data_IF_385692060527
#
_entry.id   IF_385692060527
#
_cell.length_a   1.000
_cell.length_b   1.000
_cell.length_c   1.000
_cell.angle_alpha   90.00
_cell.angle_beta   90.00
_cell.angle_gamma   90.00
#
_symmetry.space_group_name_H-M   'P 1'
#
loop_
_entity.id
_entity.type
_entity.pdbx_description
1 polymer ?
#
# COMPACT_ATOMS: atom_id res chain seq x y z
N UNK A 1 24.78 55.93 49.37
CA UNK A 1 25.17 57.11 48.09
C UNK A 1 24.44 57.31 47.35
N UNK A 2 23.41 58.82 47.45
CA UNK A 2 22.71 59.34 46.30
C UNK A 2 23.40 58.94 45.32
N UNK A 3 22.79 57.72 44.12
CA UNK A 3 23.24 58.38 43.23
C UNK A 3 23.11 59.69 42.19
N UNK A 4 24.09 60.41 41.47
CA UNK A 4 23.67 61.44 40.81
C UNK A 4 22.95 61.54 40.47
N UNK A 5 21.75 61.53 39.90
CA UNK A 5 20.70 61.56 39.09
C UNK A 5 20.83 60.67 37.63
N UNK A 6 22.47 60.09 37.61
CA UNK A 6 22.81 59.59 36.34
C UNK A 6 22.99 57.88 36.50
N UNK A 7 22.59 57.26 37.60
CA UNK A 7 22.84 56.10 38.01
C UNK A 7 24.16 55.60 38.64
N UNK A 8 25.47 56.81 38.65
CA UNK A 8 26.54 56.25 38.90
C UNK A 8 26.51 56.97 40.77
N UNK A 9 27.04 55.91 41.13
CA UNK A 9 27.91 56.07 42.92
C UNK A 9 28.76 57.42 42.77
N UNK A 10 28.57 58.53 43.35
CA UNK A 10 29.74 59.69 43.62
C UNK A 10 29.56 59.87 45.48
N UNK A 11 30.65 60.28 45.61
CA UNK A 11 30.99 60.45 46.56
C UNK A 11 29.71 62.15 47.25
N UNK A 12 29.15 61.99 48.16
CA UNK A 12 28.43 63.28 48.61
C UNK A 12 29.43 64.35 48.96
N UNK A 13 29.09 65.95 48.54
CA UNK A 13 29.90 67.12 47.99
C UNK A 13 30.57 66.90 49.71
N UNK A 14 31.80 67.71 49.62
CA UNK A 14 32.55 67.91 50.91
C UNK A 14 33.04 66.44 51.86
N UNK A 15 32.64 65.70 51.65
CA UNK A 15 32.93 64.43 52.84
C UNK A 15 34.30 63.81 52.28
N UNK A 16 35.53 64.17 51.68
CA UNK A 16 36.79 63.87 51.79
C UNK A 16 37.41 64.38 52.95
N UNK A 17 38.13 63.21 53.62
CA UNK A 17 38.32 63.60 54.89
C UNK A 17 39.76 64.29 54.84
N UNK A 18 40.39 65.50 54.89
CA UNK A 18 41.73 66.04 55.30
C UNK A 18 42.38 65.61 56.28
N UNK A 19 43.76 65.12 56.33
CA UNK A 19 44.25 64.69 57.04
C UNK A 19 44.70 65.58 58.26
N UNK A 20 44.32 64.81 59.27
CA UNK A 20 44.89 66.17 60.81
C UNK A 20 43.59 66.97 60.74
N UNK A 21 42.35 67.07 60.77
CA UNK A 21 41.50 68.01 60.88
C UNK A 21 40.35 67.22 61.53
N UNK A 22 39.18 67.78 61.68
CA UNK A 22 38.41 67.60 62.66
C UNK A 22 37.20 67.31 61.51
N UNK A 23 36.56 65.41 61.81
CA UNK A 23 35.78 65.30 60.69
C UNK A 23 34.13 65.79 61.85
N UNK A 24 33.30 66.28 60.74
CA UNK A 24 32.02 66.76 61.35
C UNK A 24 31.11 65.29 61.36
N UNK A 25 30.87 64.76 62.78
CA UNK A 25 29.75 63.91 62.86
C UNK A 25 28.50 63.34 62.58
N UNK A 26 27.56 64.94 62.01
CA UNK A 26 26.59 64.52 61.43
C UNK A 26 26.55 64.11 59.84
N UNK A 27 27.90 64.57 59.14
CA UNK A 27 27.72 63.98 58.24
C UNK A 27 28.47 62.47 57.52
N UNK A 28 29.68 62.46 58.72
CA UNK A 28 30.38 60.84 58.85
C UNK A 28 28.55 59.66 58.80
N UNK A 29 28.11 60.33 60.23
CA UNK A 29 26.64 59.15 60.17
C UNK A 29 26.08 59.37 59.29
N UNK A 30 25.91 60.17 58.72
CA UNK A 30 25.16 60.04 57.31
C UNK A 30 25.52 59.19 56.28
N UNK A 31 26.92 59.42 55.94
CA UNK A 31 27.56 58.64 55.35
C UNK A 31 27.16 57.12 55.46
N UNK A 32 27.34 56.81 57.09
CA UNK A 32 27.50 55.10 57.41
C UNK A 32 25.75 54.71 56.96
N UNK A 33 24.64 55.62 57.72
CA UNK A 33 23.30 55.21 57.57
C UNK A 33 23.19 55.10 55.85
N UNK A 34 23.79 55.78 55.22
CA UNK A 34 23.61 55.61 53.69
C UNK A 34 24.12 54.51 53.27
N UNK A 35 25.34 53.81 53.40
CA UNK A 35 26.11 52.73 53.13
C UNK A 35 25.55 51.31 53.87
N UNK A 36 24.53 51.95 55.09
CA UNK A 36 23.58 50.56 55.30
C UNK A 36 22.74 50.20 55.03
N UNK A 37 22.29 51.39 54.26
CA UNK A 37 20.87 51.46 53.72
C UNK A 37 21.20 50.66 52.27
N UNK A 38 21.97 50.89 51.11
CA UNK A 38 22.11 50.41 49.60
C UNK A 38 22.72 48.85 50.38
N UNK A 39 23.15 48.68 51.63
CA UNK A 39 23.50 47.25 51.76
C UNK A 39 22.59 46.80 52.08
N UNK A 40 21.76 46.78 52.29
CA UNK A 40 20.10 46.02 52.84
C UNK A 40 19.18 46.38 51.99
N UNK A 41 19.56 47.31 51.01
CA UNK A 41 18.22 47.48 49.53
C UNK A 41 18.60 46.85 48.67
N UNK A 42 17.53 46.19 47.29
CA UNK A 42 17.79 45.82 45.86
C UNK A 42 18.75 46.81 45.60
N UNK A 43 19.86 46.21 44.76
CA UNK A 43 20.83 47.23 43.94
C UNK A 43 20.37 47.55 42.34
N UNK A 44 20.92 49.00 42.29
CA UNK A 44 20.63 48.96 40.57
C UNK A 44 21.38 47.95 39.87
N UNK A 45 20.94 48.04 38.60
CA UNK A 45 21.67 47.01 37.75
C UNK A 45 23.16 47.94 37.17
N UNK A 46 23.35 48.77 36.64
CA UNK A 46 24.47 49.34 36.78
C UNK A 46 25.31 48.95 38.27
N UNK A 47 25.31 48.50 39.33
CA UNK A 47 26.05 48.51 40.06
C UNK A 47 25.70 47.00 40.38
N UNK A 48 25.54 45.85 39.39
CA UNK A 48 25.58 44.27 39.40
C UNK A 48 26.88 44.15 39.02
N UNK A 49 26.78 42.70 39.27
CA UNK A 49 27.99 41.97 39.13
C UNK A 49 28.39 41.35 37.54
N UNK A 50 27.50 41.90 36.44
CA UNK A 50 27.66 41.99 34.82
C UNK A 50 28.67 42.23 34.15
N UNK A 51 28.62 43.94 35.07
CA UNK A 51 29.33 44.80 34.17
C UNK A 51 28.44 45.77 33.33
N UNK A 52 27.60 45.02 33.11
CA UNK A 52 26.35 45.84 32.07
C UNK A 52 25.49 47.15 32.93
N UNK A 53 25.51 48.06 31.73
CA UNK A 53 24.34 49.06 32.05
C UNK A 53 23.00 49.08 31.31
N UNK A 54 22.42 48.16 31.23
CA UNK A 54 20.64 47.61 31.41
C UNK A 54 20.70 46.31 31.78
N UNK A 55 19.43 46.22 32.53
CA UNK A 55 18.68 44.80 32.41
C UNK A 55 18.80 43.54 31.34
N UNK A 56 18.53 44.22 30.26
CA UNK A 56 18.78 43.33 28.69
C UNK A 56 20.20 42.67 28.98
N UNK A 57 21.34 43.68 28.80
CA UNK A 57 22.87 43.55 29.29
C UNK A 57 23.14 42.78 29.70
N UNK A 58 22.88 42.95 30.92
CA UNK A 58 22.54 42.26 32.56
C UNK A 58 22.31 40.70 32.02
N UNK A 59 20.89 40.05 31.63
CA UNK A 59 20.51 38.85 31.33
C UNK A 59 21.73 38.78 30.05
N UNK A 60 21.91 39.37 29.03
CA UNK A 60 22.60 38.97 28.00
C UNK A 60 23.99 38.60 28.16
N UNK A 61 24.96 38.56 29.38
CA UNK A 61 26.01 38.48 29.62
C UNK A 61 26.24 37.13 31.15
N UNK A 62 24.81 37.23 31.26
CA UNK A 62 24.75 35.61 31.30
C UNK A 62 24.48 34.61 30.82
N UNK A 63 24.19 34.86 29.53
CA UNK A 63 23.45 33.70 28.71
C UNK A 63 24.79 33.62 27.78
N UNK A 64 25.89 33.63 28.23
CA UNK A 64 27.23 33.09 27.15
C UNK A 64 27.43 31.87 27.13
N UNK A 65 27.90 32.15 25.77
CA UNK A 65 28.51 30.96 24.54
C UNK A 65 29.81 30.43 24.93
N UNK A 66 29.53 28.74 25.48
CA UNK A 66 30.84 28.17 25.80
C UNK A 66 31.96 27.83 24.52
N UNK A 67 33.26 27.28 25.09
CA UNK A 67 33.85 27.11 23.94
C UNK A 67 33.13 25.47 23.70
N UNK A 68 33.32 25.00 21.91
CA UNK A 68 32.80 24.13 21.59
C UNK A 68 33.05 23.03 22.38
N UNK A 69 31.99 21.63 22.74
CA UNK A 69 32.66 20.54 23.35
C UNK A 69 31.96 19.16 22.29
N UNK A 70 33.57 18.45 21.89
CA UNK A 70 33.73 17.32 21.31
C UNK A 70 32.21 16.34 21.83
N UNK A 71 31.56 15.80 21.40
CA UNK A 71 30.77 14.59 21.99
C UNK A 71 31.52 13.38 22.31
N UNK A 72 30.94 12.76 23.44
CA UNK A 72 31.76 11.34 23.53
C UNK A 72 31.11 10.31 24.89
N UNK A 73 31.16 9.65 25.12
CA UNK A 73 30.14 8.65 25.80
C UNK A 73 29.62 10.00 27.41
N UNK A 74 31.04 10.06 27.88
CA UNK A 74 30.57 11.55 28.61
C UNK A 74 30.95 12.46 28.38
N UNK A 75 29.97 13.32 28.12
CA UNK A 75 30.32 15.13 27.14
C UNK A 75 30.15 15.57 28.76
N UNK A 76 31.50 15.97 29.14
CA UNK A 76 31.22 16.28 29.94
C UNK A 76 31.06 18.25 30.48
N UNK A 77 29.54 18.34 30.40
CA UNK A 77 29.65 20.13 30.48
C UNK A 77 29.55 20.49 31.90
N UNK A 78 30.36 19.88 32.88
CA UNK A 78 30.74 20.64 34.22
C UNK A 78 32.06 21.69 33.65
N UNK A 79 32.99 21.17 32.71
CA UNK A 79 33.58 22.32 31.97
C UNK A 79 33.37 23.17 30.56
N UNK A 80 32.07 23.52 30.84
CA UNK A 80 31.30 24.38 29.57
C UNK A 80 31.82 25.83 30.19
N UNK A 81 32.43 26.66 29.57
CA UNK A 81 32.44 27.91 29.81
C UNK A 81 31.30 29.03 29.57
N UNK A 82 30.29 28.55 29.34
CA UNK A 82 28.87 28.91 29.09
C UNK A 82 27.71 28.40 29.24
N UNK A 83 26.72 28.98 29.23
CA UNK A 83 25.38 28.15 29.23
C UNK A 83 24.74 27.35 27.85
N UNK A 84 24.82 28.18 26.72
CA UNK A 84 24.67 27.84 25.35
C UNK A 84 26.33 26.80 24.65
N UNK A 85 26.07 25.88 24.87
CA UNK A 85 27.25 25.00 24.51
C UNK A 85 26.88 24.58 22.86
N UNK A 86 28.06 24.89 22.13
CA UNK A 86 27.97 23.48 21.03
C UNK A 86 28.78 22.48 20.98
N UNK A 87 27.72 21.64 21.06
CA UNK A 87 28.38 19.89 21.09
C UNK A 87 28.59 19.69 19.56
N UNK A 88 29.79 19.31 19.25
CA UNK A 88 30.72 18.53 18.19
C UNK A 88 30.51 17.38 17.93
N UNK A 89 31.34 16.69 16.95
CA UNK A 89 31.47 15.62 16.72
C UNK A 89 30.03 14.66 16.65
N UNK A 90 30.11 12.98 16.53
CA UNK A 90 29.75 12.16 16.44
C UNK A 90 29.31 10.96 17.13
N UNK A 91 29.87 11.03 18.29
CA UNK A 91 29.96 9.95 19.14
C UNK A 91 28.75 9.21 20.27
N UNK A 92 28.67 8.73 20.35
CA UNK A 92 27.28 8.44 20.94
C UNK A 92 27.51 9.07 22.64
N UNK A 93 26.41 9.71 23.28
CA UNK A 93 26.25 10.09 24.50
C UNK A 93 25.64 9.52 25.20
N UNK A 94 26.10 8.91 26.39
CA UNK A 94 25.63 8.44 27.65
C UNK A 94 25.11 9.52 28.56
N UNK A 95 26.23 10.44 28.77
CA UNK A 95 26.11 10.97 30.24
C UNK A 95 26.85 12.49 29.59
N UNK A 96 26.22 13.74 30.91
CA UNK A 96 27.26 14.77 30.97
C UNK A 96 27.89 15.31 31.77
N UNK A 97 28.41 14.44 32.15
CA UNK A 97 29.26 14.58 33.19
C UNK A 97 28.25 15.05 34.80
N UNK A 98 28.75 15.75 36.29
CA UNK A 98 28.48 15.84 37.26
C UNK A 98 28.26 17.71 37.57
N UNK A 99 27.34 18.02 37.65
CA UNK A 99 26.89 19.44 38.47
C UNK A 99 25.99 19.52 39.30
N UNK A 100 25.56 20.15 40.13
CA UNK A 100 24.55 20.76 41.11
C UNK A 100 23.10 20.48 40.31
N UNK A 101 21.83 19.66 41.25
CA UNK A 101 20.64 19.79 40.80
C UNK A 101 20.07 21.05 40.34
N UNK A 102 20.10 21.00 39.39
CA UNK A 102 19.06 22.36 38.82
C UNK A 102 19.85 22.90 37.87
N UNK A 103 21.15 22.69 37.92
CA UNK A 103 22.05 23.73 36.39
C UNK A 103 21.62 23.42 35.41
N UNK A 104 21.31 24.31 34.46
CA UNK A 104 20.64 24.25 32.88
C UNK A 104 22.03 24.11 31.88
N UNK A 105 22.04 23.54 30.75
CA UNK A 105 22.76 24.13 29.48
C UNK A 105 21.46 24.28 28.79
N UNK A 106 21.91 25.13 27.32
CA UNK A 106 21.36 24.61 25.93
C UNK A 106 22.52 24.21 25.04
N UNK A 107 22.14 22.83 24.16
CA UNK A 107 23.07 22.42 24.02
C UNK A 107 22.43 22.66 22.45
N UNK A 108 23.55 23.50 21.38
CA UNK A 108 23.30 23.15 20.01
C UNK A 108 24.23 21.89 19.67
N UNK A 109 23.45 21.08 18.64
CA UNK A 109 24.40 20.24 17.80
C UNK A 109 24.82 20.52 16.61
N UNK A 110 25.96 20.23 16.37
CA UNK A 110 26.90 20.84 15.05
C UNK A 110 27.68 19.63 14.43
N UNK A 111 26.59 18.62 14.78
CA UNK A 111 27.23 17.41 14.47
C UNK A 111 26.30 16.23 14.72
N UNK A 112 26.11 14.88 14.56
CA UNK A 112 24.97 13.94 15.08
C UNK A 112 25.30 12.77 15.89
N UNK A 113 25.38 13.19 17.29
CA UNK A 113 25.70 11.94 18.18
C UNK A 113 24.63 11.36 17.82
N UNK A 114 24.66 10.18 18.96
CA UNK A 114 23.05 9.33 19.52
C UNK A 114 23.39 9.69 20.92
N UNK A 115 21.97 10.45 21.16
CA UNK A 115 21.88 10.56 23.01
C UNK A 115 21.05 9.59 23.05
N UNK A 116 21.82 8.55 24.25
CA UNK A 116 21.32 7.34 24.45
C UNK A 116 20.58 7.31 26.19
N UNK A 117 19.24 6.96 25.90
CA UNK A 117 18.34 6.90 26.79
C UNK A 117 18.24 6.24 28.18
N UNK A 118 18.29 6.82 28.96
CA UNK A 118 18.68 5.88 30.55
C UNK A 118 17.00 6.81 31.55
N UNK A 119 16.55 5.49 31.83
CA UNK A 119 15.46 6.19 33.42
C UNK A 119 16.03 7.17 34.18
N UNK A 120 17.43 6.75 34.34
CA UNK A 120 17.86 7.82 35.71
C UNK A 120 18.72 8.86 35.19
N UNK A 121 20.21 8.30 34.20
CA UNK A 121 21.09 8.58 34.02
C UNK A 121 21.04 9.91 33.16
N UNK A 122 20.34 9.69 31.96
CA UNK A 122 19.62 10.39 30.64
C UNK A 122 18.49 10.53 30.29
N UNK A 123 17.69 11.19 31.00
CA UNK A 123 16.01 11.28 30.88
C UNK A 123 15.76 11.72 29.70
N UNK A 124 15.25 11.77 28.31
CA UNK A 124 14.86 11.87 27.27
C UNK A 124 13.32 11.70 26.56
N UNK A 125 13.07 13.21 26.29
CA UNK A 125 11.66 13.04 25.73
C UNK A 125 11.18 11.55 25.01
N UNK A 126 9.66 11.21 25.12
CA UNK A 126 9.48 9.73 24.67
C UNK A 126 10.34 8.49 24.95
N UNK A 127 11.11 8.67 26.05
CA UNK A 127 11.93 7.30 26.80
C UNK A 127 11.96 6.55 25.90
N UNK A 128 12.79 7.32 25.12
CA UNK A 128 13.71 6.72 23.84
C UNK A 128 15.07 7.63 23.52
N UNK A 129 15.92 6.88 22.68
CA UNK A 129 17.02 7.30 21.95
C UNK A 129 16.85 8.69 20.79
N UNK A 130 17.76 9.28 21.06
CA UNK A 130 17.33 10.50 19.85
C UNK A 130 19.02 10.69 19.09
N UNK A 131 18.79 10.41 17.99
CA UNK A 131 19.63 10.75 16.80
C UNK A 131 19.90 12.19 16.93
N UNK A 132 21.05 13.51 17.15
CA UNK A 132 20.71 13.91 16.80
C UNK A 132 21.53 14.44 15.26
N UNK A 133 21.01 15.62 14.74
CA UNK A 133 21.74 16.08 13.70
C UNK A 133 22.10 17.61 13.90
N UNK A 134 22.86 17.94 12.98
CA UNK A 134 23.52 19.57 13.14
C UNK A 134 22.38 20.09 13.30
N UNK A 135 22.35 21.47 13.88
CA UNK A 135 21.49 22.34 13.85
C UNK A 135 20.34 21.92 14.96
N UNK A 136 20.08 20.71 15.55
CA UNK A 136 19.30 20.70 16.20
C UNK A 136 19.79 21.18 18.18
N UNK A 137 18.38 21.58 18.80
CA UNK A 137 19.23 22.19 20.21
C UNK A 137 18.15 21.37 21.21
N UNK A 138 18.71 21.49 22.42
CA UNK A 138 18.48 21.21 23.45
C UNK A 138 18.51 21.89 24.59
N UNK A 139 17.32 21.56 25.62
CA UNK A 139 17.69 22.55 26.76
C UNK A 139 17.70 20.94 27.98
N UNK A 140 19.21 20.82 28.27
CA UNK A 140 19.42 20.01 29.45
C UNK A 140 19.22 20.69 31.06
N UNK A 141 18.83 19.90 32.00
CA UNK A 141 18.84 20.25 33.27
C UNK A 141 19.76 18.96 33.74
N UNK A 142 20.67 19.90 35.07
CA UNK A 142 21.02 18.55 35.86
C UNK A 142 19.90 18.19 37.24
N UNK A 143 20.26 16.50 37.40
CA UNK A 143 19.21 16.52 38.84
C UNK A 143 20.28 16.14 39.77
N UNK A 144 21.29 16.19 39.75
CA UNK A 144 22.50 16.02 40.53
C UNK A 144 23.25 14.71 40.33
N UNK A 145 23.94 14.31 40.81
CA UNK A 145 25.01 12.88 40.54
C UNK A 145 25.13 12.51 39.68
N UNK A 146 25.07 13.40 38.34
CA UNK A 146 25.60 13.21 36.94
C UNK A 146 24.16 12.87 36.31
N UNK A 147 23.35 12.64 36.79
CA UNK A 147 21.52 12.56 36.43
C UNK A 147 21.33 14.01 35.35
N UNK A 148 20.84 13.54 34.18
CA UNK A 148 20.30 14.76 33.16
C UNK A 148 18.98 14.43 33.12
N UNK A 149 18.22 15.98 32.68
CA UNK A 149 16.98 15.26 32.20
C UNK A 149 17.27 16.43 31.04
N UNK A 150 16.36 15.80 29.62
CA UNK A 150 16.54 16.91 28.76
C UNK A 150 14.85 17.71 28.53
N UNK A 151 14.76 18.57 28.81
CA UNK A 151 13.62 19.48 29.05
C UNK A 151 12.86 20.11 28.34
N UNK A 152 13.73 20.11 26.85
CA UNK A 152 12.74 20.40 25.86
C UNK A 152 14.10 19.90 24.70
N UNK A 153 13.58 19.45 23.25
CA UNK A 153 14.42 19.33 22.72
C UNK A 153 13.62 19.92 20.73
N UNK A 154 14.36 20.34 19.96
CA UNK A 154 13.90 20.78 18.97
C UNK A 154 15.13 20.16 17.74
N UNK A 155 14.31 19.73 16.53
CA UNK A 155 14.91 19.29 15.75
C UNK A 155 14.76 20.68 14.60
N UNK A 156 16.00 20.34 13.65
CA UNK A 156 16.35 21.91 12.91
C UNK A 156 15.20 22.09 11.99
N UNK A 157 14.71 20.82 11.81
CA UNK A 157 13.50 20.34 10.34
C UNK A 157 12.03 20.82 11.56
N UNK A 158 12.20 20.81 12.50
CA UNK A 158 10.54 21.27 13.02
C UNK A 158 9.96 20.27 13.33
N UNK A 159 10.64 18.47 13.13
CA UNK A 159 9.69 17.61 12.89
C UNK A 159 9.69 16.91 14.58
N UNK A 160 8.35 16.12 14.71
CA UNK A 160 8.36 15.42 15.89
C UNK A 160 9.48 14.76 16.58
N UNK A 161 9.96 14.54 17.67
CA UNK A 161 10.93 13.89 18.13
C UNK A 161 10.67 12.08 18.22
N UNK A 162 9.00 11.70 18.32
CA UNK A 162 8.70 10.52 18.36
C UNK A 162 8.25 10.49 16.97
N UNK A 163 8.81 9.41 16.42
CA UNK A 163 8.62 8.71 14.76
C UNK A 163 7.20 7.69 14.95
N UNK A 164 6.55 8.00 16.08
CA UNK A 164 5.09 7.30 15.79
C UNK A 164 4.45 7.86 16.23
N UNK A 165 3.31 7.86 15.19
CA UNK A 165 2.18 9.09 14.96
C UNK A 165 0.60 7.97 15.68
N UNK A 166 0.40 8.52 16.96
CA UNK A 166 -0.57 7.63 17.06
C UNK A 166 -2.05 7.84 16.38
N UNK A 167 -2.71 6.35 16.44
CA UNK A 167 -3.77 6.74 15.09
C UNK A 167 -4.70 7.80 15.59
N UNK A 168 -4.73 7.96 17.03
CA UNK A 168 -5.87 9.64 17.19
C UNK A 168 -5.30 10.70 16.75
N UNK A 169 -4.05 11.10 16.17
CA UNK A 169 -3.91 12.32 15.42
C UNK A 169 -3.68 12.51 14.36
N UNK A 170 -4.16 11.05 13.43
CA UNK A 170 -4.42 10.97 11.99
C UNK A 170 -5.91 11.33 11.58
N UNK A 171 -5.56 12.31 10.62
CA UNK A 171 -7.25 12.48 9.92
C UNK A 171 -8.25 11.95 10.18
N UNK A 172 -9.04 11.73 10.14
CA UNK A 172 -10.36 10.67 11.12
C UNK A 172 -10.18 9.50 9.35
N UNK A 173 -10.18 9.95 8.33
CA UNK A 173 -10.22 9.25 6.92
C UNK A 173 -9.00 8.52 6.77
N UNK A 174 -8.02 8.61 7.77
CA UNK A 174 -6.53 7.40 7.77
C UNK A 174 -6.84 6.88 9.51
N UNK A 175 -7.31 7.27 10.20
CA UNK A 175 -7.90 6.89 11.27
C UNK A 175 -7.95 4.68 11.39
N UNK A 176 -8.38 4.41 13.00
CA UNK A 176 -8.59 2.97 12.81
C UNK A 176 -9.92 3.13 12.66
N UNK A 177 -10.80 3.70 12.05
CA UNK A 177 -12.20 3.61 11.66
C UNK A 177 -12.24 4.26 10.50
N UNK A 178 -12.89 3.83 9.50
CA UNK A 178 -13.36 4.55 8.39
C UNK A 178 -14.34 5.93 8.61
N UNK A 179 -13.93 6.83 7.66
CA UNK A 179 -14.71 8.23 8.03
C UNK A 179 -16.32 7.93 7.44
N UNK A 180 -17.42 8.34 8.42
CA UNK A 180 -18.62 8.12 8.15
C UNK A 180 -18.78 9.49 7.52
N UNK A 181 -19.29 9.81 5.79
CA UNK A 181 -20.13 10.52 5.31
C UNK A 181 -21.92 10.46 4.60
N UNK A 182 -22.13 11.25 4.05
CA UNK A 182 -23.52 11.43 3.78
C UNK A 182 -23.63 11.46 2.40
N UNK A 183 -22.79 11.78 2.01
CA UNK A 183 -22.30 11.76 0.23
C UNK A 183 -21.03 11.45 -0.03
N UNK A 184 -21.41 10.33 -1.01
CA UNK A 184 -20.19 9.91 -1.56
C UNK A 184 -19.31 10.46 -2.54
N UNK A 185 -19.95 12.08 -2.75
CA UNK A 185 -19.50 12.96 -3.76
C UNK A 185 -18.22 13.86 -2.83
N UNK A 186 -18.38 14.05 -1.28
CA UNK A 186 -17.62 14.28 -0.45
C UNK A 186 -16.92 14.10 0.09
N UNK A 187 -16.29 12.56 -0.68
CA UNK A 187 -15.06 11.84 0.07
C UNK A 187 -14.28 11.77 -1.62
N UNK A 188 -13.34 13.05 -1.10
CA UNK A 188 -12.09 13.73 -1.75
C UNK A 188 -10.90 13.63 -1.70
N UNK A 189 -10.64 13.16 -0.34
CA UNK A 189 -9.59 13.37 -0.06
C UNK A 189 -8.68 11.21 0.22
N UNK A 190 -7.56 11.02 0.17
CA UNK A 190 -7.35 9.70 0.22
C UNK A 190 -7.68 9.37 1.33
N UNK A 191 -8.23 7.93 1.20
CA UNK A 191 -8.15 7.28 2.98
C UNK A 191 -9.39 6.59 2.85
N UNK A 192 -10.17 5.82 4.14
CA UNK A 192 -11.27 4.82 4.52
C UNK A 192 -12.61 5.87 4.71
N UNK A 193 -13.65 5.39 3.90
CA UNK A 193 -14.96 5.88 4.04
C UNK A 193 -16.01 5.03 4.26
N UNK A 194 -17.32 5.55 4.74
CA UNK A 194 -18.39 4.42 5.09
C UNK A 194 -19.74 5.70 5.16
N UNK A 195 -20.61 4.90 4.88
CA UNK A 195 -21.83 5.22 5.16
C UNK A 195 -22.88 3.83 4.94
N UNK A 196 -24.11 4.39 5.13
CA UNK A 196 -25.55 3.27 4.31
C UNK A 196 -26.75 3.91 3.82
N UNK A 197 -27.00 3.79 2.90
CA UNK A 197 -28.01 4.28 2.22
C UNK A 197 -28.02 5.53 1.66
N UNK A 198 -26.54 6.24 1.32
CA UNK A 198 -26.42 7.76 1.66
C UNK A 198 -25.95 7.93 0.03
N UNK A 199 -26.27 9.39 -0.48
CA UNK A 199 -26.45 10.43 -1.72
C UNK A 199 -25.15 9.61 -2.48
N UNK A 200 -25.24 9.33 -3.57
CA UNK A 200 -23.96 9.36 -4.86
C UNK A 200 -23.47 7.44 -4.04
N UNK A 201 -23.62 7.17 -3.35
CA UNK A 201 -22.99 5.57 -3.35
C UNK A 201 -23.87 4.61 -4.49
N UNK A 202 -23.20 3.81 -4.81
CA UNK A 202 -23.50 2.48 -5.87
C UNK A 202 -25.25 2.41 -5.31
N UNK A 203 -25.80 2.58 -6.77
CA UNK A 203 -27.55 2.61 -6.74
C UNK A 203 -27.82 1.39 -6.21
N UNK A 204 -27.09 0.31 -6.71
CA UNK A 204 -27.48 -1.41 -6.18
C UNK A 204 -26.90 -1.76 -4.79
N UNK A 205 -26.64 -0.75 -3.88
CA UNK A 205 -26.58 -0.87 -2.69
C UNK A 205 -26.76 0.14 -1.67
N UNK A 206 -27.96 -0.12 -1.09
CA UNK A 206 -28.36 0.77 0.13
C UNK A 206 -28.11 0.51 1.45
N UNK A 207 -27.43 -0.58 1.77
CA UNK A 207 -27.14 -0.87 3.23
C UNK A 207 -25.28 -0.50 3.68
N UNK A 208 -24.90 -0.81 3.84
CA UNK A 208 -23.27 -0.58 4.32
C UNK A 208 -22.83 -0.56 3.95
N UNK A 209 -21.99 0.37 3.04
CA UNK A 209 -20.86 0.61 2.33
C UNK A 209 -19.86 1.19 2.84
N UNK A 210 -18.85 0.67 2.70
CA UNK A 210 -17.44 0.83 3.07
C UNK A 210 -15.83 0.83 1.99
N UNK A 211 -15.41 1.92 1.68
CA UNK A 211 -14.40 1.72 0.35
C UNK A 211 -13.34 3.41 0.72
N UNK A 212 -12.73 3.23 -0.42
CA UNK A 212 -11.61 3.73 -0.53
C UNK A 212 -11.50 4.94 -1.62
N UNK A 213 -10.74 6.12 -1.32
CA UNK A 213 -11.00 7.08 -2.68
C UNK A 213 -8.95 7.33 -2.55
N UNK A 214 -8.53 7.78 -4.16
CA UNK A 214 -7.59 7.24 -4.55
C UNK A 214 -7.39 8.58 -5.44
N UNK A 215 -6.98 9.73 -4.93
CA UNK A 215 -6.43 10.62 -5.48
C UNK A 215 -4.84 10.83 -6.39
N UNK A 216 -5.11 11.53 -7.26
CA UNK A 216 -4.32 11.61 -7.91
C UNK A 216 -3.33 12.35 -8.03
N UNK A 217 -3.65 13.66 -7.01
CA UNK A 217 -2.85 14.74 -6.64
C UNK A 217 -3.00 16.10 -7.75
N UNK A 218 -3.91 16.07 -8.36
CA UNK A 218 -4.77 17.62 -8.73
C UNK A 218 -6.18 16.99 -8.49
N UNK A 219 -6.41 18.46 -8.37
CA UNK A 219 -8.12 18.59 -8.23
C UNK A 219 -8.74 18.25 -9.14
N UNK A 220 -10.22 17.69 -8.84
CA UNK A 220 -11.28 16.94 -9.85
C UNK A 220 -10.61 15.28 -10.35
N UNK A 221 -9.61 14.63 -9.88
CA UNK A 221 -9.38 13.57 -10.41
C UNK A 221 -8.82 12.51 -9.51
N UNK A 222 -9.59 11.58 -9.70
CA UNK A 222 -9.50 10.48 -8.33
C UNK A 222 -10.32 9.42 -8.41
N UNK A 223 -9.96 8.13 -7.63
CA UNK A 223 -11.10 7.09 -8.44
C UNK A 223 -11.81 6.67 -6.79
N UNK A 224 -12.88 5.85 -6.61
CA UNK A 224 -13.65 5.26 -5.87
C UNK A 224 -13.54 4.00 -5.86
N UNK A 225 -13.60 2.99 -4.79
CA UNK A 225 -13.96 1.63 -4.99
C UNK A 225 -14.44 1.51 -3.47
N UNK A 226 -16.06 0.96 -3.69
CA UNK A 226 -16.92 0.67 -2.63
C UNK A 226 -17.28 -0.64 -2.48
N UNK A 227 -17.19 -1.02 -1.25
CA UNK A 227 -17.93 -2.68 -1.12
C UNK A 227 -19.10 -2.29 -0.02
N UNK A 228 -19.93 -3.66 -0.36
CA UNK A 228 -20.94 -3.88 0.70
C UNK A 228 -20.02 -4.58 2.03
N UNK A 229 -20.30 -3.35 2.94
CA UNK A 229 -19.62 -4.32 4.38
C UNK A 229 -20.61 -5.51 4.94
N UNK A 230 -21.41 -5.93 4.70
CA UNK A 230 -22.54 -6.38 5.21
C UNK A 230 -23.36 -8.13 4.36
N UNK A 231 -23.49 -7.63 3.15
CA UNK A 231 -24.24 -8.54 2.48
C UNK A 231 -23.55 -9.07 1.10
N UNK A 232 -21.71 -8.28 1.20
CA UNK A 232 -20.78 -9.32 0.37
C UNK A 232 -20.83 -10.90 0.32
N UNK A 233 -20.67 -11.79 -0.72
CA UNK A 233 -21.42 -13.10 -0.80
C UNK A 233 -19.72 -13.36 -1.74
N UNK A 234 -19.98 -14.90 -2.45
CA UNK A 234 -18.87 -15.30 -3.37
C UNK A 234 -19.67 -14.98 -4.77
N UNK A 235 -20.53 -14.89 -4.38
CA UNK A 235 -21.60 -14.92 -6.39
C UNK A 235 -21.91 -13.31 -6.43
N UNK A 236 -22.11 -12.50 -5.16
CA UNK A 236 -21.73 -11.14 -5.70
C UNK A 236 -21.14 -10.58 -4.13
N UNK A 237 -19.58 -10.19 -4.83
CA UNK A 237 -18.96 -9.40 -4.09
C UNK A 237 -19.59 -7.93 -3.92
N UNK A 238 -20.30 -7.65 -4.39
CA UNK A 238 -20.98 -6.17 -4.74
C UNK A 238 -19.92 -5.07 -4.19
N UNK A 239 -19.05 -5.21 -5.02
CA UNK A 239 -17.65 -4.08 -5.50
C UNK A 239 -18.19 -3.34 -6.70
N UNK A 240 -17.97 -2.40 -6.12
CA UNK A 240 -18.19 -1.06 -7.60
C UNK A 240 -17.34 0.03 -7.53
N UNK A 241 -16.87 0.68 -8.59
CA UNK A 241 -15.58 1.67 -8.69
C UNK A 241 -16.44 2.71 -9.75
N UNK A 242 -16.17 4.10 -9.37
CA UNK A 242 -16.19 5.25 -10.28
C UNK A 242 -14.86 5.95 -10.25
N UNK A 243 -14.38 7.14 -11.22
CA UNK A 243 -13.99 7.67 -11.44
C UNK A 243 -14.46 9.41 -10.84
N UNK A 244 -13.72 9.90 -10.49
CA UNK A 244 -13.36 11.72 -11.03
C UNK A 244 -12.43 12.13 -11.89
N UNK A 245 -13.27 12.75 -13.14
CA UNK A 245 -11.99 13.06 -14.02
C UNK A 245 -12.37 14.93 -15.07
N UNK A 246 -11.75 15.44 -14.50
CA UNK A 246 -11.85 16.96 -14.78
C UNK A 246 -12.89 17.51 -13.54
N UNK A 247 -13.50 16.84 -12.54
CA UNK A 247 -14.11 17.26 -11.67
C UNK A 247 -15.71 16.97 -11.97
N UNK A 248 -15.39 15.90 -12.81
CA UNK A 248 -16.95 15.24 -13.53
C UNK A 248 -17.16 13.79 -12.82
N UNK A 249 -18.07 13.35 -11.77
CA UNK A 249 -18.13 12.01 -11.78
C UNK A 249 -19.05 11.17 -12.70
N UNK A 250 -18.27 10.30 -13.25
CA UNK A 250 -18.32 9.54 -13.84
C UNK A 250 -19.43 8.15 -12.87
N UNK A 251 -20.09 7.19 -13.89
CA UNK A 251 -20.83 6.47 -13.45
C UNK A 251 -20.33 5.01 -12.43
N UNK A 252 -21.34 4.68 -11.43
CA UNK A 252 -20.61 3.42 -10.55
C UNK A 252 -20.41 2.43 -11.99
N UNK A 253 -19.74 1.36 -11.21
CA UNK A 253 -19.48 0.18 -12.63
C UNK A 253 -19.32 -0.79 -11.61
N UNK A 254 -20.16 -2.06 -11.76
CA UNK A 254 -19.87 -3.36 -10.89
C UNK A 254 -18.03 -4.05 -11.81
N UNK A 255 -17.36 -4.53 -10.04
CA UNK A 255 -16.17 -5.22 -10.28
C UNK A 255 -17.04 -6.28 -9.81
N UNK A 256 -16.31 -7.24 -11.05
CA UNK A 256 -16.51 -8.62 -10.79
C UNK A 256 -14.73 -9.36 -10.53
N UNK A 257 -14.86 -9.78 -9.11
CA UNK A 257 -13.48 -10.55 -8.67
C UNK A 257 -13.64 -11.57 -8.40
N UNK A 258 -14.61 -12.36 -7.91
CA UNK A 258 -14.78 -13.51 -7.18
C UNK A 258 -14.45 -14.70 -8.44
N UNK A 259 -14.43 -15.98 -8.15
CA UNK A 259 -14.62 -16.85 -8.91
C UNK A 259 -16.10 -17.21 -8.85
N UNK A 260 -16.88 -17.45 -8.41
CA UNK A 260 -18.03 -17.80 -8.74
C UNK A 260 -18.66 -16.26 -9.78
N UNK A 261 -18.43 -15.14 -9.47
CA UNK A 261 -18.88 -14.17 -10.44
C UNK A 261 -18.29 -14.43 -11.71
N UNK A 262 -17.11 -14.90 -12.28
CA UNK A 262 -15.99 -15.02 -13.22
C UNK A 262 -16.88 -16.25 -13.87
N UNK A 263 -17.10 -17.27 -12.87
CA UNK A 263 -17.78 -18.96 -13.45
C UNK A 263 -19.06 -18.44 -14.49
N UNK A 264 -20.28 -18.08 -13.03
CA UNK A 264 -21.20 -17.44 -14.15
C UNK A 264 -21.07 -16.30 -14.93
N UNK A 265 -19.82 -15.74 -15.44
CA UNK A 265 -20.28 -14.95 -16.71
C UNK A 265 -19.55 -15.80 -17.96
N UNK A 266 -18.76 -16.89 -17.49
CA UNK A 266 -18.17 -17.91 -18.64
C UNK A 266 -19.23 -18.23 -19.01
N UNK A 267 -19.72 -19.23 -17.90
CA UNK A 267 -21.52 -20.52 -18.09
C UNK A 267 -22.40 -19.48 -19.31
N UNK A 268 -22.75 -18.00 -19.10
CA UNK A 268 -23.68 -17.65 -19.92
C UNK A 268 -22.64 -17.07 -21.50
N UNK A 269 -21.38 -17.65 -21.15
CA UNK A 269 -20.73 -17.56 -22.82
C UNK A 269 -21.03 -19.02 -23.48
N UNK A 270 -21.36 -20.07 -23.06
CA UNK A 270 -21.27 -21.44 -23.38
C UNK A 270 -23.06 -21.59 -23.44
N UNK A 271 -23.06 -21.34 -24.62
CA UNK A 271 -24.43 -21.68 -25.36
C UNK A 271 -24.47 -23.19 -25.98
N UNK A 272 -25.35 -23.81 -25.30
CA UNK A 272 -25.31 -25.37 -25.42
C UNK A 272 -24.70 -25.42 -26.43
N UNK A 273 -23.35 -26.43 -26.38
CA UNK A 273 -23.07 -26.85 -27.64
C UNK A 273 -23.84 -27.79 -28.69
N UNK A 274 -24.06 -27.88 -29.83
CA UNK A 274 -25.02 -28.72 -30.31
C UNK A 274 -24.42 -29.79 -30.36
N UNK A 275 -23.29 -30.05 -30.67
CA UNK A 275 -22.72 -31.63 -30.29
C UNK A 275 -21.70 -31.06 -28.79
N UNK A 276 -21.39 -32.03 -27.76
CA UNK A 276 -20.66 -32.03 -26.56
C UNK A 276 -20.02 -33.85 -26.74
N UNK A 277 -20.10 -34.50 -27.70
CA UNK A 277 -19.71 -35.68 -27.54
C UNK A 277 -18.97 -36.07 -28.94
N UNK A 278 -18.29 -37.19 -29.29
CA UNK A 278 -17.52 -37.55 -30.87
C UNK A 278 -17.15 -38.83 -30.60
N UNK A 279 -17.69 -39.41 -31.30
CA UNK A 279 -16.99 -41.09 -32.04
C UNK A 279 -16.31 -41.35 -32.94
N UNK A 280 -15.19 -42.17 -33.25
CA UNK A 280 -14.68 -42.90 -34.73
C UNK A 280 -14.67 -44.16 -34.15
N UNK A 281 -14.55 -44.65 -35.24
CA UNK A 281 -14.79 -46.26 -34.84
C UNK A 281 -13.64 -46.85 -35.56
N UNK A 282 -12.28 -47.67 -35.51
CA UNK A 282 -11.54 -48.19 -35.68
C UNK A 282 -12.14 -48.75 -37.43
N UNK A 283 -10.94 -48.68 -38.15
CA UNK A 283 -11.24 -48.96 -39.99
C UNK A 283 -11.72 -50.58 -39.67
N UNK A 284 -12.87 -50.22 -40.42
CA UNK A 284 -13.72 -51.86 -40.65
C UNK A 284 -13.48 -52.66 -41.63
N UNK A 285 -13.32 -54.13 -41.85
CA UNK A 285 -13.41 -54.78 -43.03
C UNK A 285 -15.03 -54.36 -43.98
N UNK A 286 -14.95 -54.30 -45.17
CA UNK A 286 -16.15 -54.24 -45.96
C UNK A 286 -16.55 -55.92 -46.27
N UNK A 287 -17.61 -56.56 -45.84
CA UNK A 287 -17.92 -57.99 -45.91
C UNK A 287 -19.39 -57.69 -46.58
N UNK A 288 -19.56 -58.40 -48.20
CA UNK A 288 -20.76 -58.32 -48.80
C UNK A 288 -22.13 -59.18 -47.93
N UNK A 289 -23.06 -58.65 -47.57
CA UNK A 289 -23.92 -58.47 -46.80
C UNK A 289 -24.01 -58.57 -44.90
N UNK A 290 -22.93 -58.44 -44.80
CA UNK A 290 -22.32 -58.27 -43.68
C UNK A 290 -22.93 -57.77 -42.91
N UNK A 291 -22.83 -57.88 -40.87
CA UNK A 291 -23.68 -56.59 -40.17
C UNK A 291 -21.91 -56.37 -39.06
N UNK A 292 -21.89 -55.25 -38.96
CA UNK A 292 -21.23 -54.93 -37.59
C UNK A 292 -22.07 -53.94 -36.75
N UNK A 293 -21.53 -54.42 -35.20
CA UNK A 293 -22.09 -53.05 -34.36
C UNK A 293 -20.46 -52.44 -33.59
N UNK A 294 -20.96 -51.53 -33.68
CA UNK A 294 -19.92 -49.89 -33.25
C UNK A 294 -20.35 -49.95 -32.16
N UNK A 295 -19.40 -50.39 -30.94
CA UNK A 295 -19.93 -49.32 -29.62
C UNK A 295 -19.55 -47.89 -29.58
N UNK A 296 -20.45 -47.23 -29.06
CA UNK A 296 -19.54 -45.63 -29.44
C UNK A 296 -19.58 -45.42 -28.48
N UNK A 297 -20.09 -45.41 -27.24
CA UNK A 297 -19.43 -44.40 -25.69
C UNK A 297 -20.53 -43.21 -25.20
N UNK A 298 -21.16 -42.95 -26.80
CA UNK A 298 -22.08 -41.56 -26.44
C UNK A 298 -22.99 -41.53 -25.56
N UNK A 299 -23.50 -42.72 -24.88
CA UNK A 299 -24.52 -42.69 -23.84
C UNK A 299 -25.74 -42.20 -24.26
N UNK A 300 -26.14 -41.57 -25.49
CA UNK A 300 -27.20 -41.35 -26.36
C UNK A 300 -26.96 -41.55 -27.58
N UNK A 301 -28.54 -41.36 -28.24
CA UNK A 301 -28.45 -41.60 -29.81
C UNK A 301 -27.51 -40.67 -30.81
N UNK A 302 -26.87 -40.62 -31.67
CA UNK A 302 -25.75 -39.57 -31.81
C UNK A 302 -26.80 -39.32 -32.64
N UNK A 303 -26.61 -37.35 -32.97
CA UNK A 303 -27.83 -36.41 -34.02
C UNK A 303 -27.16 -36.75 -35.66
N UNK A 304 -25.77 -36.85 -35.67
CA UNK A 304 -25.00 -36.67 -37.26
C UNK A 304 -24.30 -37.90 -36.92
N UNK A 305 -24.35 -38.84 -38.53
CA UNK A 305 -23.44 -39.87 -38.17
C UNK A 305 -22.63 -39.23 -40.46
N UNK A 306 -21.44 -39.83 -40.04
CA UNK A 306 -20.47 -39.98 -41.04
C UNK A 306 -19.92 -41.16 -41.56
N UNK A 307 -19.92 -41.28 -42.53
CA UNK A 307 -19.10 -42.28 -42.89
C UNK A 307 -18.60 -42.41 -44.45
N UNK A 308 -17.04 -42.85 -43.97
CA UNK A 308 -16.02 -42.90 -44.70
C UNK A 308 -15.40 -44.01 -45.74
N UNK A 309 -15.25 -44.47 -46.35
CA UNK A 309 -14.10 -45.63 -47.41
C UNK A 309 -12.50 -44.53 -47.23
N UNK A 310 -11.81 -45.39 -46.59
CA UNK A 310 -10.20 -44.83 -46.56
C UNK A 310 -9.69 -46.29 -47.52
N UNK A 311 -8.88 -45.32 -48.34
CA UNK A 311 -8.25 -46.50 -49.23
C UNK A 311 -6.90 -46.90 -48.63
N UNK A 312 -6.60 -48.39 -48.33
CA UNK A 312 -5.31 -49.47 -48.06
C UNK A 312 -4.41 -49.84 -49.20
N UNK A 313 -5.04 -49.66 -50.18
CA UNK A 313 -4.16 -50.07 -51.78
C UNK A 313 -4.95 -49.59 -52.72
N UNK A 314 -3.85 -48.91 -53.44
CA UNK A 314 -4.13 -48.15 -54.72
C UNK A 314 -5.35 -48.45 -55.68
N UNK A 315 -6.75 -47.68 -55.84
CA UNK A 315 -7.77 -48.53 -56.20
C UNK A 315 -8.56 -46.99 -56.80
N UNK A 316 -8.84 -47.06 -57.98
CA UNK A 316 -10.18 -46.42 -58.68
C UNK A 316 -9.68 -44.77 -58.52
N UNK A 317 -8.25 -44.89 -59.39
CA UNK A 317 -7.63 -43.96 -59.24
C UNK A 317 -7.42 -43.09 -57.95
N UNK A 318 -7.89 -43.57 -57.03
CA UNK A 318 -7.32 -43.07 -55.04
C UNK A 318 -6.43 -43.92 -54.68
N UNK A 319 -5.26 -42.96 -54.03
CA UNK A 319 -4.07 -43.44 -53.25
C UNK A 319 -4.25 -43.72 -51.74
N UNK A 320 -3.55 -44.87 -51.48
CA UNK A 320 -3.21 -45.33 -50.41
C UNK A 320 -3.30 -44.12 -49.18
N UNK A 321 -4.01 -44.06 -48.28
CA UNK A 321 -4.58 -42.97 -47.02
C UNK A 321 -5.70 -41.86 -47.77
N UNK A 322 -5.89 -41.84 -48.78
CA UNK A 322 -6.85 -41.11 -49.49
C UNK A 322 -8.44 -41.84 -48.71
N UNK A 323 -9.14 -40.49 -48.14
CA UNK A 323 -10.54 -40.75 -47.42
C UNK A 323 -11.38 -40.13 -48.43
N UNK A 324 -12.72 -40.54 -48.75
CA UNK A 324 -14.13 -40.78 -49.15
C UNK A 324 -14.70 -40.81 -48.81
N UNK A 325 -15.79 -39.52 -48.35
CA UNK A 325 -17.47 -39.72 -47.51
C UNK A 325 -17.92 -40.37 -48.53
N UNK A 326 -19.19 -41.38 -47.95
CA UNK A 326 -20.09 -41.70 -48.62
C UNK A 326 -21.50 -41.68 -47.89
N UNK A 327 -22.30 -41.80 -48.68
CA UNK A 327 -23.94 -41.72 -48.17
C UNK A 327 -24.13 -43.59 -47.22
N UNK A 328 -24.78 -43.21 -46.43
CA UNK A 328 -24.71 -44.17 -45.18
C UNK A 328 -26.35 -44.45 -45.90
N UNK A 329 -26.81 -44.71 -47.15
CA UNK A 329 -28.06 -45.50 -47.55
C UNK A 329 -28.36 -46.04 -48.82
N UNK A 330 -29.10 -46.72 -49.16
CA UNK A 330 -28.94 -47.35 -50.53
C UNK A 330 -28.14 -46.48 -51.25
N UNK A 331 -27.53 -47.13 -52.10
CA UNK A 331 -26.86 -46.63 -53.27
C UNK A 331 -26.96 -46.98 -54.83
N UNK A 332 -27.88 -47.20 -54.95
CA UNK A 332 -28.70 -48.06 -56.17
C UNK A 332 -28.67 -46.94 -57.08
N UNK A 333 -29.34 -47.49 -58.86
CA UNK A 333 -30.14 -47.18 -59.15
C UNK A 333 -31.11 -47.91 -59.91
N UNK A 334 -30.70 -49.17 -59.13
CA UNK A 334 -32.52 -49.96 -59.12
C UNK A 334 -32.29 -50.86 -57.98
N UNK A 335 -32.99 -52.39 -58.12
CA UNK A 335 -33.64 -52.91 -57.35
C UNK A 335 -32.66 -53.82 -57.08
N UNK A 336 -31.17 -53.55 -56.46
CA UNK A 336 -30.25 -53.94 -55.64
C UNK A 336 -29.80 -53.72 -55.10
N UNK A 337 -29.57 -54.40 -53.65
CA UNK A 337 -29.37 -54.19 -52.07
C UNK A 337 -27.49 -53.53 -51.95
N UNK A 338 -27.57 -52.40 -52.45
CA UNK A 338 -26.26 -51.88 -52.88
C UNK A 338 -26.26 -50.49 -51.17
N UNK A 339 -25.00 -50.27 -50.92
CA UNK A 339 -24.71 -49.27 -49.91
C UNK A 339 -24.58 -49.94 -48.56
N UNK A 340 -24.60 -48.81 -47.63
CA UNK A 340 -24.53 -49.13 -45.94
C UNK A 340 -25.62 -48.28 -45.22
N UNK A 341 -26.28 -49.43 -44.65
CA UNK A 341 -27.19 -48.77 -43.75
C UNK A 341 -26.74 -49.05 -42.14
N UNK A 342 -26.93 -47.86 -41.42
CA UNK A 342 -26.54 -47.53 -40.00
C UNK A 342 -27.86 -47.41 -39.39
N UNK A 343 -27.85 -48.20 -38.05
CA UNK A 343 -29.27 -48.00 -37.18
C UNK A 343 -28.47 -47.67 -36.15
N UNK A 344 -28.04 -46.49 -35.34
CA UNK A 344 -28.02 -45.80 -34.40
C UNK A 344 -28.60 -45.95 -33.32
N UNK A 345 -28.37 -46.69 -32.14
CA UNK A 345 -29.02 -46.82 -30.77
C UNK A 345 -28.66 -45.62 -29.83
N UNK A 346 -28.62 -45.66 -28.37
CA UNK A 346 -27.78 -45.15 -27.44
C UNK A 346 -26.73 -45.16 -26.85
N UNK A 347 -25.79 -46.96 -27.63
CA UNK A 347 -24.89 -47.05 -27.35
C UNK A 347 -24.16 -47.98 -28.06
N UNK A 348 -24.41 -48.08 -29.67
CA UNK A 348 -24.32 -48.98 -30.79
C UNK A 348 -24.59 -48.19 -31.87
N UNK A 349 -24.03 -47.88 -32.65
CA UNK A 349 -24.44 -47.94 -34.51
C UNK A 349 -24.41 -49.52 -35.16
N UNK A 350 -25.28 -49.73 -35.22
CA UNK A 350 -25.34 -51.28 -36.17
C UNK A 350 -25.46 -50.98 -37.53
N UNK A 351 -24.28 -51.70 -37.86
CA UNK A 351 -23.80 -51.26 -39.77
C UNK A 351 -25.00 -52.90 -40.26
N UNK A 352 -25.61 -52.43 -41.64
CA UNK A 352 -25.39 -53.31 -41.98
C UNK A 352 -25.06 -53.25 -44.07
N UNK A 353 -24.03 -54.04 -44.45
CA UNK A 353 -23.76 -53.72 -45.74
C UNK A 353 -24.76 -54.80 -46.81
N UNK A 354 -25.01 -54.06 -47.88
CA UNK A 354 -25.62 -54.45 -49.22
C UNK A 354 -24.84 -56.08 -49.29
N UNK A 355 -26.25 -56.66 -49.70
CA UNK A 355 -26.40 -57.83 -50.09
C UNK A 355 -25.70 -58.17 -52.03
N UNK A 356 -25.98 -56.90 -52.65
CA UNK A 356 -25.31 -57.15 -53.97
C UNK A 356 -23.31 -57.37 -54.02
N UNK A 357 -23.03 -57.67 -54.83
CA UNK A 357 -21.60 -57.88 -55.21
C UNK A 357 -21.14 -56.57 -55.42
N UNK A 358 -21.55 -55.50 -56.05
CA UNK A 358 -21.54 -54.41 -55.71
C UNK A 358 -21.84 -53.67 -54.79
N UNK A 359 -21.92 -53.63 -53.83
CA UNK A 359 -22.40 -53.29 -52.23
C UNK A 359 -21.81 -51.51 -52.09
N UNK A 360 -20.85 -51.25 -52.09
CA UNK A 360 -20.31 -50.66 -53.06
C UNK A 360 -19.57 -49.59 -54.10
N UNK A 361 -19.84 -48.77 -54.63
CA UNK A 361 -19.51 -48.16 -55.34
C UNK A 361 -19.35 -46.36 -54.94
N UNK A 362 -18.06 -46.07 -56.38
CA UNK A 362 -17.38 -44.60 -55.97
C UNK A 362 -16.88 -44.09 -57.29
N UNK A 363 -17.08 -43.03 -57.71
CA UNK A 363 -16.87 -42.49 -58.64
C UNK A 363 -15.15 -42.16 -59.04
N UNK A 364 -14.35 -42.80 -59.59
CA UNK A 364 -13.00 -42.67 -59.97
C UNK A 364 -12.58 -41.76 -60.07
N UNK A 365 -11.55 -41.35 -58.96
CA UNK A 365 -10.99 -39.85 -58.89
C UNK A 365 -10.13 -38.96 -60.18
N UNK A 366 -9.90 -40.14 -60.61
CA UNK A 366 -9.06 -39.24 -62.20
C UNK A 366 -9.95 -38.89 -63.24
N UNK A 367 -11.18 -39.78 -63.34
CA UNK A 367 -12.38 -39.35 -64.63
C UNK A 367 -13.59 -39.17 -64.25
N UNK A 368 -13.92 -39.72 -63.27
CA UNK A 368 -15.32 -39.13 -62.49
C UNK A 368 -16.42 -40.44 -62.94
N UNK A 369 -15.94 -41.40 -63.72
CA UNK A 369 -16.76 -42.56 -64.02
C UNK A 369 -17.15 -43.50 -62.76
N UNK A 370 -17.96 -44.30 -62.95
CA UNK A 370 -18.21 -45.38 -61.76
C UNK A 370 -17.25 -46.46 -61.72
N UNK A 371 -16.73 -46.26 -60.37
CA UNK A 371 -16.05 -47.66 -60.49
C UNK A 371 -16.37 -48.86 -58.98
N UNK A 372 -16.41 -50.09 -59.69
CA UNK A 372 -16.14 -51.48 -58.97
C UNK A 372 -15.25 -51.32 -58.13
N UNK A 373 -15.65 -50.60 -56.77
CA UNK A 373 -14.22 -50.56 -55.55
C UNK A 373 -13.89 -52.11 -55.43
N UNK A 374 -12.73 -52.74 -55.78
CA UNK A 374 -12.05 -53.41 -54.73
C UNK A 374 -11.91 -53.63 -53.39
N UNK A 375 -13.22 -54.54 -52.64
CA UNK A 375 -13.49 -54.20 -51.47
C UNK A 375 -11.93 -54.66 -50.47
N UNK A 376 -11.33 -54.98 -50.64
CA UNK A 376 -10.08 -55.49 -50.00
C UNK A 376 -9.52 -54.22 -49.95
N UNK A 377 -9.52 -53.20 -50.54
CA UNK A 377 -8.86 -51.99 -50.99
C UNK A 377 -8.97 -50.95 -50.01
N UNK A 378 -9.96 -51.05 -49.70
CA UNK A 378 -10.74 -49.83 -48.81
C UNK A 378 -11.46 -50.51 -47.57
N UNK A 379 -11.41 -49.64 -46.24
CA UNK A 379 -12.20 -49.72 -45.38
C UNK A 379 -12.46 -48.64 -44.58
N UNK A 380 -13.91 -48.95 -44.35
CA UNK A 380 -15.16 -48.15 -43.34
C UNK A 380 -14.88 -47.93 -42.00
N UNK A 381 -14.72 -46.46 -41.92
CA UNK A 381 -14.67 -45.82 -40.91
C UNK A 381 -16.03 -44.92 -40.34
N UNK A 382 -17.23 -44.96 -39.38
CA UNK A 382 -17.90 -44.01 -39.12
C UNK A 382 -17.51 -43.22 -38.02
N UNK A 383 -18.22 -41.93 -38.39
CA UNK A 383 -17.94 -41.16 -37.36
C UNK A 383 -19.19 -40.79 -36.78
N UNK A 384 -19.33 -40.20 -35.53
CA UNK A 384 -20.97 -40.11 -34.93
C UNK A 384 -20.73 -38.73 -34.00
N UNK A 385 -21.41 -37.82 -33.53
CA UNK A 385 -21.33 -37.03 -33.01
C UNK A 385 -22.84 -36.91 -32.29
N UNK A 386 -23.03 -36.03 -30.58
CA UNK A 386 -24.00 -35.98 -29.59
C UNK A 386 -24.26 -34.47 -28.91
#
# INVERSE_FOLDING_TARGET
MPMNGSGVTSWPPNTVAIPNTTIESGKYNAFLADLLAIMNTPRPFQMGGTGASTLVGGNDALNTTSANIASAATTDLATATGIVVNVTGSAAITAFGVLPSGVERVLVFVAAPLLTYNAVSLILPGAANIQAAAGDAAVMRSKGGGNWVCVSYQRASGQPITTTLADGILPARLGLVAKTITDWNNALDNGWYMGSGIANAPAANTTWNIGTVEAHGAAGYRAQTVYDFTAATAADTKIWRRHQVGGAWGAWYKIQWSQAEQDARYRQLSVPLPFTQAFESAQQTLTQGGALTLAHGLGVKPKIIAVALQCTTADAGYSIGDEVFINHHISATGSFGMGVSIVPDATNLNVRFGSDAQYIVLLNKTNGNYSTTVKTSWRLVVRAWA
#
